data_IF_277000610132
#
_entry.id   IF_277000610132
#
_cell.length_a   1.000
_cell.length_b   1.000
_cell.length_c   1.000
_cell.angle_alpha   90.00
_cell.angle_beta   90.00
_cell.angle_gamma   90.00
#
_symmetry.space_group_name_H-M   'P 1'
#
loop_
_entity.id
_entity.type
_entity.pdbx_description
1 polymer ?
#
# COMPACT_ATOMS: atom_id res chain seq x y z
N UNK A 1 9.35 12.98 14.75
CA UNK A 1 10.25 12.59 13.75
C UNK A 1 11.68 12.47 14.01
N UNK A 2 12.07 10.97 13.79
CA UNK A 2 13.51 10.62 14.39
C UNK A 2 14.78 11.11 14.19
N UNK A 3 15.18 11.94 15.03
CA UNK A 3 15.97 12.96 14.49
C UNK A 3 17.29 12.08 13.45
N UNK A 4 17.57 11.29 13.13
CA UNK A 4 18.09 10.47 11.60
C UNK A 4 18.07 10.59 10.79
N UNK A 5 17.39 11.82 10.64
CA UNK A 5 16.88 12.10 8.95
C UNK A 5 17.67 13.89 8.72
N UNK A 6 17.96 14.68 9.36
CA UNK A 6 18.05 15.94 9.04
C UNK A 6 19.71 16.32 8.61
N UNK A 7 20.60 15.35 9.32
CA UNK A 7 21.85 15.09 8.67
C UNK A 7 21.89 13.96 7.94
N UNK A 8 22.72 14.24 6.57
CA UNK A 8 22.99 12.64 6.01
C UNK A 8 23.85 11.84 6.77
N UNK A 9 24.18 10.46 6.41
CA UNK A 9 24.90 9.68 6.69
C UNK A 9 26.22 10.20 7.24
N UNK A 10 27.31 9.86 8.07
CA UNK A 10 28.43 10.32 8.34
C UNK A 10 29.01 9.80 6.80
N UNK A 11 29.88 10.13 6.31
CA UNK A 11 30.42 9.48 5.35
C UNK A 11 31.48 8.43 5.28
N UNK A 12 31.43 7.74 6.90
CA UNK A 12 32.11 6.38 7.03
C UNK A 12 31.13 5.41 7.30
N UNK A 13 29.65 5.78 7.24
CA UNK A 13 28.80 5.26 7.56
C UNK A 13 28.15 4.99 6.08
N UNK A 14 28.10 4.21 6.23
CA UNK A 14 27.62 2.85 4.41
C UNK A 14 25.99 3.54 4.36
N UNK A 15 25.38 4.11 3.28
CA UNK A 15 24.11 4.56 3.22
C UNK A 15 24.12 3.42 1.72
N UNK A 16 22.48 3.23 1.46
CA UNK A 16 21.65 2.89 0.69
C UNK A 16 20.79 3.35 0.30
N UNK A 17 20.66 3.61 -0.73
CA UNK A 17 19.81 4.52 -1.55
C UNK A 17 18.75 3.61 -2.42
N UNK A 18 17.35 3.78 -2.47
CA UNK A 18 16.55 3.47 -3.50
C UNK A 18 16.42 3.86 -4.32
N UNK A 19 17.04 3.39 -5.81
CA UNK A 19 17.12 3.74 -7.27
C UNK A 19 15.71 3.46 -7.77
N UNK A 20 14.79 2.46 -7.70
CA UNK A 20 13.87 2.79 -8.18
C UNK A 20 12.46 1.85 -7.56
N UNK A 21 11.30 2.26 -7.88
CA UNK A 21 9.99 1.74 -7.27
C UNK A 21 9.02 0.64 -8.00
N UNK A 22 8.16 -0.57 -7.89
CA UNK A 22 7.49 -1.21 -8.82
C UNK A 22 6.34 -1.48 -7.62
N UNK A 23 5.57 -1.12 -8.18
CA UNK A 23 4.01 -1.11 -7.56
C UNK A 23 2.72 -1.92 -8.15
N UNK A 24 2.45 -3.39 -7.64
CA UNK A 24 0.95 -3.97 -7.80
C UNK A 24 0.34 -3.83 -6.71
N UNK A 25 -0.90 -3.43 -6.70
CA UNK A 25 -1.95 -2.99 -5.65
C UNK A 25 -3.18 -3.39 -6.09
N UNK A 26 -4.04 -3.16 -5.20
CA UNK A 26 -5.43 -3.10 -5.62
C UNK A 26 -5.90 -1.42 -5.62
N UNK A 27 -4.94 -0.85 -5.26
CA UNK A 27 -5.53 0.63 -5.63
C UNK A 27 -4.66 1.28 -7.02
N UNK A 28 -3.93 0.39 -7.50
CA UNK A 28 -3.12 0.69 -9.09
C UNK A 28 -2.20 -0.22 -9.18
N UNK A 29 -2.35 -0.90 -10.61
CA UNK A 29 -1.01 -1.49 -11.03
C UNK A 29 0.42 -0.72 -11.56
N UNK A 30 0.24 0.41 -11.13
CA UNK A 30 2.09 1.11 -10.93
C UNK A 30 1.58 2.16 -9.87
N UNK A 31 3.29 2.73 -9.55
CA UNK A 31 3.61 3.41 -8.76
C UNK A 31 3.15 5.24 -8.77
N UNK A 32 2.51 5.76 -10.10
CA UNK A 32 1.35 6.55 -9.90
C UNK A 32 0.30 6.67 -9.81
N UNK A 33 -0.47 5.83 -10.10
CA UNK A 33 -1.81 4.79 -9.84
C UNK A 33 -1.69 4.89 -8.65
N UNK A 34 -1.25 4.05 -7.88
CA UNK A 34 -1.03 3.58 -6.88
C UNK A 34 -1.39 4.73 -5.44
N UNK A 35 -0.26 5.53 -5.78
CA UNK A 35 -0.06 7.01 -5.08
C UNK A 35 -1.19 7.89 -4.93
N UNK A 36 -0.98 8.16 -6.47
CA UNK A 36 -2.77 9.12 -6.11
C UNK A 36 -3.79 8.39 -5.56
N UNK A 37 -4.47 7.09 -5.87
CA UNK A 37 -5.33 6.70 -4.87
C UNK A 37 -4.94 6.80 -3.65
N UNK A 38 -3.84 6.73 -2.84
CA UNK A 38 -3.69 7.29 -1.45
C UNK A 38 -3.72 8.31 -0.94
N UNK A 39 -3.46 8.88 -1.90
CA UNK A 39 -3.69 10.94 -1.48
C UNK A 39 -5.07 11.02 -1.96
N UNK A 40 -6.07 10.54 -2.58
CA UNK A 40 -7.23 10.97 -2.46
C UNK A 40 -8.08 9.37 -1.53
N UNK A 41 -7.55 9.36 -0.76
CA UNK A 41 -7.98 8.40 0.04
C UNK A 41 -8.93 7.26 -0.29
N UNK A 42 -8.77 6.50 -1.22
CA UNK A 42 -9.51 5.20 -2.34
C UNK A 42 -9.72 4.32 -1.16
N UNK A 43 -10.58 3.22 -1.14
CA UNK A 43 -10.40 2.21 -0.31
C UNK A 43 -10.08 1.28 -1.13
N UNK A 44 -9.20 0.29 -1.33
CA UNK A 44 -8.68 -0.56 -2.25
C UNK A 44 -9.33 -1.92 -1.96
N UNK A 45 -10.02 -2.22 -0.85
CA UNK A 45 -11.01 -3.16 -0.49
C UNK A 45 -12.55 -2.98 -0.36
N UNK A 46 -13.21 -4.04 -1.25
CA UNK A 46 -14.74 -4.24 -1.46
C UNK A 46 -15.35 -5.48 -0.89
N UNK A 47 -16.58 -6.00 -0.73
CA UNK A 47 -16.95 -6.77 -0.03
C UNK A 47 -17.19 -7.69 -1.93
N UNK A 48 -17.16 -8.94 -1.00
CA UNK A 48 -16.76 -10.06 -2.27
C UNK A 48 -18.21 -10.98 -2.02
N UNK A 49 -18.75 -11.19 -2.57
CA UNK A 49 -20.33 -11.78 -2.95
C UNK A 49 -19.75 -13.27 -3.13
N UNK A 50 -20.19 -13.83 -1.88
CA UNK A 50 -19.96 -15.76 -2.20
C UNK A 50 -20.81 -16.63 -2.03
N UNK A 51 -22.29 -15.94 -1.66
CA UNK A 51 -23.60 -16.45 -1.65
C UNK A 51 -23.92 -16.43 -0.53
N UNK A 52 -25.37 -16.85 0.65
CA UNK A 52 -25.39 -16.96 1.73
C UNK A 52 -24.66 -17.34 2.23
N UNK A 53 -23.84 -16.90 3.45
CA UNK A 53 -23.02 -17.56 4.64
C UNK A 53 -23.61 -18.76 5.36
N UNK A 54 -23.01 -19.81 5.23
CA UNK A 54 -23.52 -20.66 6.34
C UNK A 54 -22.40 -20.28 7.29
N UNK A 55 -23.93 -19.73 8.17
CA UNK A 55 -23.34 -19.26 9.77
C UNK A 55 -23.42 -17.92 10.08
N UNK A 56 -23.31 -17.04 10.94
CA UNK A 56 -23.96 -15.97 11.59
C UNK A 56 -23.16 -15.15 10.73
N UNK A 57 -23.72 -14.10 10.18
CA UNK A 57 -23.51 -12.99 9.37
C UNK A 57 -21.71 -12.73 8.76
N UNK A 58 -20.74 -13.32 8.27
CA UNK A 58 -20.05 -13.26 7.64
C UNK A 58 -20.10 -11.64 6.83
N UNK A 59 -19.17 -11.14 6.83
CA UNK A 59 -19.24 -10.19 5.31
C UNK A 59 -17.99 -10.46 5.49
N UNK A 60 -17.26 -10.96 4.08
CA UNK A 60 -16.14 -11.32 3.21
C UNK A 60 -15.51 -9.88 2.76
N UNK A 61 -14.26 -9.53 2.29
CA UNK A 61 -14.04 -8.15 2.38
C UNK A 61 -12.37 -8.83 1.58
N UNK A 62 -12.23 -8.41 0.78
CA UNK A 62 -11.30 -8.46 -0.27
C UNK A 62 -10.52 -7.24 -1.61
N UNK A 63 -9.45 -7.48 -1.88
CA UNK A 63 -9.26 -6.24 -3.03
C UNK A 63 -9.52 -6.89 -3.96
N UNK A 64 -10.19 -6.27 -5.40
CA UNK A 64 -10.73 -6.94 -6.34
C UNK A 64 -9.20 -7.28 -7.28
N UNK A 65 -9.67 -8.06 -8.36
CA UNK A 65 -8.75 -8.93 -8.39
C UNK A 65 -8.06 -7.86 -9.86
#
# INVERSE_FOLDING_TARGET
MSPRHAAGPDPEERAAVVTGLGLTTSLGGDVPTTWRALLDGVCGVERVDFGEPDGPAQEYLAAPA
#
